data_IF_370958423036
#
_entry.id   IF_370958423036
#
_cell.length_a   1.000
_cell.length_b   1.000
_cell.length_c   1.000
_cell.angle_alpha   90.00
_cell.angle_beta   90.00
_cell.angle_gamma   90.00
#
_symmetry.space_group_name_H-M   'P 1'
#
loop_
_entity.id
_entity.type
_entity.pdbx_description
1 polymer ?
#
# COMPACT_ATOMS: atom_id res chain seq x y z
N UNK A 1 -37.58 39.77 8.47
CA UNK A 1 -36.66 39.40 9.91
C UNK A 1 -36.43 37.62 9.87
N UNK A 2 -38.38 37.29 9.86
CA UNK A 2 -38.29 36.17 10.09
C UNK A 2 -37.66 35.01 9.17
N UNK A 3 -37.45 35.07 7.90
CA UNK A 3 -36.98 34.01 7.03
C UNK A 3 -36.10 33.30 6.82
N UNK A 4 -34.96 34.74 7.51
CA UNK A 4 -33.21 34.30 7.53
C UNK A 4 -33.02 33.53 8.63
N UNK A 5 -34.15 33.19 9.72
CA UNK A 5 -33.87 32.07 11.05
C UNK A 5 -34.59 31.02 9.98
N UNK A 6 -35.29 30.92 9.46
CA UNK A 6 -35.99 29.34 9.15
C UNK A 6 -34.91 28.77 8.02
N UNK A 7 -34.42 30.23 6.60
CA UNK A 7 -33.85 29.52 6.03
C UNK A 7 -32.53 29.59 6.15
N UNK A 8 -31.45 30.04 7.20
CA UNK A 8 -30.37 30.55 7.26
C UNK A 8 -29.34 29.76 6.30
N UNK A 9 -29.56 28.68 6.42
CA UNK A 9 -28.17 28.06 5.48
C UNK A 9 -28.14 28.36 3.85
N UNK A 10 -29.20 28.99 3.39
CA UNK A 10 -29.39 29.48 2.05
C UNK A 10 -27.99 30.81 2.01
N UNK A 11 -27.62 31.45 2.20
CA UNK A 11 -26.95 31.81 2.09
C UNK A 11 -25.53 31.69 2.17
N UNK A 12 -25.26 30.68 3.26
CA UNK A 12 -24.23 29.70 3.21
C UNK A 12 -23.98 29.15 1.71
N UNK A 13 -25.20 28.23 1.64
CA UNK A 13 -24.83 27.66 0.33
C UNK A 13 -24.70 28.09 -0.64
N UNK A 14 -25.26 29.19 -1.16
CA UNK A 14 -25.52 30.23 -2.35
C UNK A 14 -23.49 30.51 -2.18
N UNK A 15 -22.81 30.77 -1.27
CA UNK A 15 -21.90 31.47 -1.24
C UNK A 15 -20.64 29.89 -1.45
N UNK A 16 -21.15 28.86 -0.84
CA UNK A 16 -20.75 27.78 -1.32
C UNK A 16 -20.54 27.28 -2.79
N UNK A 17 -21.93 27.48 -3.82
CA UNK A 17 -21.68 27.57 -4.77
C UNK A 17 -21.01 28.25 -5.82
N UNK A 18 -21.50 29.56 -5.15
CA UNK A 18 -20.38 30.44 -5.78
C UNK A 18 -19.00 30.33 -6.04
N UNK A 19 -18.48 30.03 -5.32
CA UNK A 19 -17.16 29.12 -4.62
C UNK A 19 -16.63 28.11 -5.89
N UNK A 20 -17.78 27.22 -5.79
CA UNK A 20 -17.57 26.24 -6.32
C UNK A 20 -17.62 26.48 -7.77
N UNK A 21 -18.39 27.05 -8.48
CA UNK A 21 -18.34 27.47 -10.44
C UNK A 21 -16.96 28.23 -10.32
N UNK A 22 -16.60 29.43 -9.82
CA UNK A 22 -15.23 29.84 -9.87
C UNK A 22 -14.20 28.52 -9.82
N UNK A 23 -13.92 28.06 -9.00
CA UNK A 23 -12.89 26.73 -8.93
C UNK A 23 -13.31 26.00 -9.90
N UNK A 24 -14.38 25.42 -10.24
CA UNK A 24 -14.68 24.62 -11.60
C UNK A 24 -14.23 25.60 -13.16
N UNK A 25 -14.39 26.65 -12.76
CA UNK A 25 -14.24 27.33 -14.44
C UNK A 25 -12.80 27.79 -14.12
N UNK A 26 -11.54 28.21 -13.18
CA UNK A 26 -10.31 27.70 -13.27
C UNK A 26 -9.57 26.37 -14.01
N UNK A 27 -10.14 25.39 -13.47
CA UNK A 27 -9.84 23.81 -13.84
C UNK A 27 -10.12 23.33 -15.23
N UNK A 28 -11.79 24.21 -16.09
CA UNK A 28 -11.67 23.71 -16.86
C UNK A 28 -10.52 24.87 -18.06
N UNK A 29 -10.25 26.05 -17.40
CA UNK A 29 -9.43 27.56 -17.95
C UNK A 29 -8.17 26.38 -18.15
N UNK A 30 -7.72 25.86 -17.33
CA UNK A 30 -6.72 24.87 -17.56
C UNK A 30 -6.12 23.71 -18.20
N UNK A 31 -7.45 23.08 -18.19
CA UNK A 31 -7.55 21.79 -18.75
C UNK A 31 -7.92 21.92 -20.60
N UNK A 32 -8.31 23.21 -20.90
CA UNK A 32 -8.82 23.85 -22.71
C UNK A 32 -7.10 24.61 -22.73
N UNK A 33 -6.34 24.96 -21.66
CA UNK A 33 -5.14 25.39 -22.17
C UNK A 33 -3.76 24.59 -22.35
N UNK A 34 -4.17 23.36 -21.57
CA UNK A 34 -3.57 21.63 -21.65
C UNK A 34 -3.85 21.06 -23.32
N UNK A 35 -5.34 21.27 -23.28
CA UNK A 35 -5.86 20.69 -24.54
C UNK A 35 -5.41 21.67 -25.96
N UNK A 36 -4.97 22.85 -25.81
CA UNK A 36 -4.48 23.38 -26.71
C UNK A 36 -3.11 23.43 -27.31
N UNK A 37 -2.22 23.28 -26.27
CA UNK A 37 -0.96 23.22 -26.46
C UNK A 37 -0.86 21.70 -26.56
N UNK A 38 -1.49 20.37 -26.30
CA UNK A 38 -1.23 19.26 -26.79
C UNK A 38 -1.33 19.21 -28.53
N UNK A 39 -2.16 19.89 -28.78
CA UNK A 39 -3.09 19.73 -30.51
C UNK A 39 -1.87 20.64 -31.27
N UNK A 40 -1.01 21.64 -30.34
CA UNK A 40 0.07 23.09 -31.14
C UNK A 40 0.77 21.98 -31.62
N UNK A 41 1.60 22.01 -32.82
CA UNK A 41 2.11 21.32 -33.33
C UNK A 41 3.27 22.03 -33.26
N UNK A 42 4.81 21.24 -33.08
CA UNK A 42 5.97 21.80 -32.67
C UNK A 42 6.70 23.01 -34.00
N UNK A 43 6.54 24.27 -34.07
CA UNK A 43 6.84 24.67 -35.27
C UNK A 43 8.97 24.53 -35.48
N UNK A 44 9.36 23.79 -34.50
CA UNK A 44 10.38 23.82 -34.78
C UNK A 44 11.38 24.87 -34.39
N UNK A 45 10.94 26.34 -34.62
CA UNK A 45 11.99 27.36 -33.94
C UNK A 45 11.57 28.03 -32.49
N UNK A 46 11.96 27.65 -31.62
CA UNK A 46 11.60 27.63 -29.89
C UNK A 46 10.95 29.35 -29.66
N UNK A 47 11.24 30.19 -30.29
CA UNK A 47 11.06 31.66 -30.18
C UNK A 47 9.29 31.76 -31.25
N UNK A 48 9.36 30.96 -31.88
CA UNK A 48 8.28 31.12 -32.05
C UNK A 48 7.10 29.97 -31.67
N UNK A 49 7.40 28.84 -30.91
CA UNK A 49 6.18 28.03 -30.23
C UNK A 49 6.17 28.86 -29.00
N UNK A 50 7.23 29.70 -28.39
CA UNK A 50 7.29 30.18 -27.21
C UNK A 50 6.09 31.70 -27.47
N UNK A 51 6.21 32.11 -28.36
CA UNK A 51 4.70 33.04 -29.03
C UNK A 51 3.65 32.66 -29.13
N UNK A 52 3.50 31.09 -29.62
CA UNK A 52 2.20 30.16 -29.85
C UNK A 52 1.29 30.15 -28.44
N UNK A 53 2.32 29.33 -27.62
CA UNK A 53 1.59 29.25 -26.14
C UNK A 53 1.92 30.16 -25.51
N UNK A 54 2.15 31.46 -25.86
CA UNK A 54 1.57 32.96 -24.86
C UNK A 54 0.33 33.07 -25.35
N UNK A 55 0.11 33.20 -26.95
CA UNK A 55 -1.09 33.16 -27.56
C UNK A 55 -2.21 32.90 -27.08
N UNK A 56 -2.31 31.26 -27.07
CA UNK A 56 -2.96 30.19 -26.65
C UNK A 56 -3.32 30.67 -25.15
N UNK A 57 -2.46 31.23 -24.29
CA UNK A 57 -3.08 31.23 -22.61
C UNK A 57 -3.73 32.95 -22.71
N UNK A 58 -3.16 33.83 -23.47
CA UNK A 58 -3.90 34.92 -23.22
C UNK A 58 -4.99 34.65 -23.69
N UNK A 59 -5.34 34.23 -24.83
CA UNK A 59 -6.63 33.95 -25.73
C UNK A 59 -7.47 32.86 -24.89
N UNK A 60 -7.54 32.09 -24.19
CA UNK A 60 -7.93 31.13 -23.40
C UNK A 60 -8.41 31.92 -22.17
N UNK A 61 -7.33 32.81 -21.58
CA UNK A 61 -8.05 33.86 -20.24
C UNK A 61 -9.14 34.53 -20.30
N UNK A 62 -9.10 34.94 -21.60
CA UNK A 62 -9.88 35.95 -22.36
C UNK A 62 -11.32 35.38 -22.57
N UNK A 63 -11.24 34.28 -23.33
CA UNK A 63 -12.47 33.53 -23.25
C UNK A 63 -12.91 33.30 -21.97
N UNK A 64 -12.13 32.79 -21.12
CA UNK A 64 -12.89 32.15 -19.71
C UNK A 64 -12.48 33.03 -18.87
N UNK A 65 -12.70 34.54 -19.31
CA UNK A 65 -12.87 35.68 -18.33
C UNK A 65 -14.48 35.61 -18.80
N UNK A 66 -14.78 35.97 -20.05
CA UNK A 66 -15.89 35.83 -20.59
C UNK A 66 -16.88 35.15 -20.07
N UNK A 67 -16.47 33.99 -20.47
CA UNK A 67 -17.65 32.57 -19.59
C UNK A 67 -17.85 33.18 -18.33
N UNK A 68 -17.41 33.09 -17.46
CA UNK A 68 -17.01 33.32 -15.87
C UNK A 68 -17.74 34.37 -15.37
N UNK A 69 -17.74 35.72 -16.26
CA UNK A 69 -18.91 36.97 -16.66
C UNK A 69 -20.24 36.66 -16.88
N UNK A 70 -20.75 35.77 -17.81
CA UNK A 70 -21.55 34.83 -17.99
C UNK A 70 -22.36 34.62 -17.05
N UNK A 71 -21.13 33.27 -15.68
CA UNK A 71 -22.18 32.80 -15.34
C UNK A 71 -22.34 33.37 -13.92
N UNK A 72 -21.43 34.10 -13.34
CA UNK A 72 -21.81 34.79 -12.79
C UNK A 72 -22.80 35.62 -12.80
N UNK A 73 -23.26 36.55 -14.14
CA UNK A 73 -24.62 37.19 -14.58
C UNK A 73 -25.68 35.97 -14.37
N UNK A 74 -25.56 35.26 -14.59
CA UNK A 74 -26.57 34.12 -14.84
C UNK A 74 -27.48 33.66 -12.93
N UNK A 75 -25.88 33.67 -12.18
CA UNK A 75 -25.81 33.01 -11.32
C UNK A 75 -26.46 34.45 -10.48
N UNK A 76 -26.27 35.28 -10.80
CA UNK A 76 -27.12 36.37 -9.80
C UNK A 76 -28.24 36.03 -9.71
N UNK A 77 -28.70 36.28 -11.11
CA UNK A 77 -30.07 35.66 -11.63
C UNK A 77 -30.92 34.39 -10.66
N UNK A 78 -30.01 33.78 -10.84
CA UNK A 78 -30.49 32.17 -10.42
C UNK A 78 -30.40 32.56 -8.61
N UNK A 79 -29.91 33.33 -8.04
CA UNK A 79 -29.94 33.57 -6.35
C UNK A 79 -30.75 34.77 -5.93
N UNK A 80 -31.32 35.38 -7.01
CA UNK A 80 -32.38 36.32 -7.08
C UNK A 80 -33.72 35.80 -7.08
N UNK A 81 -33.85 34.51 -8.02
CA UNK A 81 -35.13 33.43 -8.13
C UNK A 81 -35.13 33.13 -6.59
N UNK A 82 -34.25 32.37 -6.71
CA UNK A 82 -34.21 31.65 -5.12
C UNK A 82 -34.82 32.02 -3.90
N UNK A 83 -34.37 33.47 -3.28
CA UNK A 83 -34.41 33.83 -3.23
C UNK A 83 -36.29 34.51 -3.07
N UNK A 84 -36.66 34.84 -4.13
CA UNK A 84 -38.16 35.63 -3.90
C UNK A 84 -38.92 34.73 -4.46
N UNK A 85 -38.58 33.24 -5.02
CA UNK A 85 -39.67 32.04 -5.38
C UNK A 85 -39.65 30.83 -4.90
N UNK A 86 -38.43 30.40 -4.48
CA UNK A 86 -38.02 29.44 -3.60
C UNK A 86 -38.30 29.66 -2.09
N UNK A 87 -37.52 30.40 -1.56
CA UNK A 87 -36.81 30.44 -0.30
C UNK A 87 -37.99 31.15 0.36
N UNK A 88 -38.73 32.12 -0.63
CA UNK A 88 -39.56 33.66 0.56
C UNK A 88 -40.89 32.75 0.75
N UNK A 89 -41.20 32.93 1.97
CA UNK A 89 -42.32 32.77 2.72
C UNK A 89 -43.01 33.44 2.99
N UNK A 90 -44.35 33.65 1.77
CA UNK A 90 -45.44 34.12 1.77
C UNK A 90 -45.84 35.40 3.06
N UNK A 91 -46.08 36.55 2.81
CA UNK A 91 -46.16 37.18 3.96
C UNK A 91 -47.63 36.57 4.92
N UNK A 92 -48.34 35.88 4.35
CA UNK A 92 -50.03 35.75 4.94
C UNK A 92 -49.48 34.38 5.71
N UNK A 93 -48.85 33.60 5.13
CA UNK A 93 -48.03 32.44 6.38
C UNK A 93 -47.40 32.60 7.09
N UNK A 94 -46.17 33.41 7.45
CA UNK A 94 -45.22 33.40 7.98
C UNK A 94 -45.16 33.65 9.53
N UNK A 95 -46.52 34.03 9.76
CA UNK A 95 -46.27 33.84 11.61
C UNK A 95 -46.93 32.10 12.02
N UNK A 96 -47.78 31.88 11.00
CA UNK A 96 -47.97 30.07 10.89
C UNK A 96 -47.35 29.44 10.82
N UNK A 97 -46.02 29.71 10.07
CA UNK A 97 -44.99 28.95 9.56
C UNK A 97 -43.61 28.79 10.72
N UNK A 98 -43.76 30.18 11.45
CA UNK A 98 -43.06 30.61 12.96
C UNK A 98 -43.56 29.51 13.76
N UNK A 99 -44.89 29.74 14.06
CA UNK A 99 -45.50 28.76 15.11
C UNK A 99 -44.73 27.38 15.09
N UNK A 100 -45.22 26.69 13.95
CA UNK A 100 -44.99 25.36 13.27
C UNK A 100 -43.49 24.95 13.92
N UNK A 101 -42.79 25.81 13.45
CA UNK A 101 -41.14 26.01 13.88
C UNK A 101 -40.95 26.38 15.06
N UNK A 102 -41.24 27.50 15.62
CA UNK A 102 -40.76 27.41 17.19
C UNK A 102 -41.91 25.96 18.11
N UNK A 103 -42.92 25.01 17.40
CA UNK A 103 -43.50 23.82 17.86
C UNK A 103 -42.93 22.91 17.62
N UNK A 104 -42.16 22.90 16.55
CA UNK A 104 -41.13 21.81 16.46
C UNK A 104 -39.59 21.70 16.93
N UNK A 105 -39.32 22.54 17.56
CA UNK A 105 -38.47 23.17 18.19
C UNK A 105 -38.18 22.82 19.69
N UNK A 106 -39.79 22.66 20.17
CA UNK A 106 -40.73 22.70 21.70
C UNK A 106 -40.82 20.81 21.17
N UNK A 107 -41.07 19.91 19.86
CA UNK A 107 -41.69 18.69 19.87
C UNK A 107 -40.34 17.63 19.97
N UNK A 108 -39.27 18.50 19.48
CA UNK A 108 -37.98 17.97 19.34
C UNK A 108 -37.29 17.53 20.33
N UNK A 109 -37.85 17.64 21.70
CA UNK A 109 -37.92 17.67 23.25
C UNK A 109 -38.29 15.89 23.47
N UNK A 110 -37.93 14.95 22.72
CA UNK A 110 -37.49 13.57 22.93
C UNK A 110 -39.30 12.63 22.92
N UNK A 111 -39.02 11.72 22.20
CA UNK A 111 -40.43 10.59 21.71
C UNK A 111 -40.53 9.22 23.35
N UNK A 112 -40.71 9.12 24.24
CA UNK A 112 -40.84 8.57 25.20
C UNK A 112 -40.68 6.86 24.60
N UNK A 113 -40.65 6.27 23.54
CA UNK A 113 -40.75 5.11 23.08
C UNK A 113 -39.44 4.44 22.70
N UNK A 114 -38.44 5.29 22.59
CA UNK A 114 -37.33 4.98 21.81
C UNK A 114 -36.42 4.33 23.00
N UNK A 115 -35.43 3.23 22.28
CA UNK A 115 -34.46 2.17 23.42
C UNK A 115 -33.78 3.43 24.59
N UNK A 116 -33.85 4.61 24.37
CA UNK A 116 -33.21 5.39 25.26
C UNK A 116 -34.12 5.69 26.31
N UNK A 117 -35.80 5.15 26.62
CA UNK A 117 -36.16 5.26 27.13
C UNK A 117 -35.93 3.87 28.54
N UNK A 118 -35.55 3.02 28.16
CA UNK A 118 -34.55 2.00 28.94
C UNK A 118 -33.23 2.35 29.50
N UNK A 119 -32.61 3.07 28.99
CA UNK A 119 -31.42 3.59 29.52
C UNK A 119 -31.39 4.97 30.29
N UNK A 120 -32.86 5.74 30.74
CA UNK A 120 -33.36 6.40 31.14
C UNK A 120 -34.00 5.92 32.23
N UNK A 121 -34.65 4.83 32.54
CA UNK A 121 -35.74 3.97 33.55
C UNK A 121 -33.85 3.56 34.68
N UNK A 122 -32.95 3.76 34.05
CA UNK A 122 -31.47 3.55 34.98
C UNK A 122 -31.10 4.61 35.36
N UNK A 123 -31.35 6.07 34.58
CA UNK A 123 -30.56 7.01 34.69
C UNK A 123 -31.41 7.88 36.06
N UNK A 124 -33.31 7.05 36.41
CA UNK A 124 -33.84 7.91 37.20
C UNK A 124 -33.82 7.78 38.57
N UNK A 125 -32.74 6.09 38.79
CA UNK A 125 -32.24 6.24 40.07
C UNK A 125 -31.16 6.66 40.50
N UNK A 126 -30.44 7.23 39.70
CA UNK A 126 -29.09 8.01 40.15
C UNK A 126 -29.31 9.77 39.99
N UNK A 127 -30.68 10.40 39.65
CA UNK A 127 -31.49 11.87 39.46
C UNK A 127 -32.95 11.68 40.56
N UNK A 128 -32.31 10.74 41.70
CA UNK A 128 -33.97 10.99 42.33
C UNK A 128 -33.78 12.10 43.10
N UNK A 129 -35.31 12.38 42.96
CA UNK A 129 -35.45 14.07 44.23
C UNK A 129 -35.23 14.81 43.08
N UNK A 130 -35.16 15.05 42.20
CA UNK A 130 -34.56 16.18 41.01
C UNK A 130 -35.94 16.67 40.18
N UNK A 131 -36.24 17.91 40.18
CA UNK A 131 -37.09 18.59 39.38
C UNK A 131 -36.97 17.93 37.74
N UNK A 132 -37.83 17.43 36.74
CA UNK A 132 -37.67 17.19 35.43
C UNK A 132 -36.95 18.79 34.66
N UNK A 133 -36.73 19.70 34.68
CA UNK A 133 -35.33 20.44 33.89
C UNK A 133 -34.33 20.35 34.86
N UNK A 134 -34.53 20.22 36.21
CA UNK A 134 -32.71 19.78 36.58
C UNK A 134 -32.35 18.73 35.99
N UNK A 135 -33.03 17.59 36.00
CA UNK A 135 -32.50 16.71 35.53
C UNK A 135 -32.13 16.78 34.03
N UNK A 136 -32.73 17.38 33.36
CA UNK A 136 -32.13 17.50 31.89
C UNK A 136 -31.20 18.33 31.80
N UNK A 137 -31.31 19.53 32.70
CA UNK A 137 -29.76 20.26 33.28
C UNK A 137 -28.19 19.82 32.95
N UNK A 138 -28.44 18.75 34.24
CA UNK A 138 -27.93 17.67 34.79
C UNK A 138 -27.18 16.28 33.63
N UNK A 139 -28.30 15.95 32.75
CA UNK A 139 -27.48 15.27 31.49
C UNK A 139 -27.13 16.17 30.35
N UNK A 140 -27.70 17.21 30.14
CA UNK A 140 -26.65 18.00 29.25
C UNK A 140 -25.81 18.01 29.39
N UNK A 141 -25.03 18.64 30.99
CA UNK A 141 -23.88 19.09 31.51
C UNK A 141 -23.32 17.70 31.36
N UNK A 142 -23.50 16.49 31.82
CA UNK A 142 -22.66 15.01 30.93
C UNK A 142 -22.39 14.98 29.76
N UNK A 143 -23.59 14.98 28.90
CA UNK A 143 -22.75 15.05 27.70
C UNK A 143 -22.08 16.09 27.27
N UNK A 144 -22.26 17.07 27.89
CA UNK A 144 -21.31 18.44 27.18
C UNK A 144 -20.19 18.30 28.05
N UNK A 145 -19.98 17.50 28.88
CA UNK A 145 -18.51 17.22 29.66
C UNK A 145 -17.87 16.08 28.94
N UNK A 146 -18.55 15.25 28.22
CA UNK A 146 -18.48 13.90 27.68
C UNK A 146 -17.96 14.56 26.63
N UNK A 147 -18.58 15.07 25.29
CA UNK A 147 -18.18 15.82 24.40
C UNK A 147 -16.95 16.63 24.37
N UNK A 148 -16.70 17.70 25.16
CA UNK A 148 -15.53 18.09 25.68
C UNK A 148 -14.28 17.63 26.30
N UNK A 149 -14.41 16.25 26.53
CA UNK A 149 -13.63 15.20 26.39
C UNK A 149 -13.07 14.72 25.35
N UNK A 150 -13.83 14.16 23.93
CA UNK A 150 -13.72 13.77 22.94
C UNK A 150 -12.77 14.60 22.40
N UNK A 151 -13.74 15.88 22.28
CA UNK A 151 -12.16 16.99 21.49
C UNK A 151 -11.60 17.18 21.84
N UNK A 152 -10.91 16.88 23.63
CA UNK A 152 -9.88 16.49 23.90
C UNK A 152 -8.70 15.50 23.32
N UNK A 153 -9.57 14.47 23.15
CA UNK A 153 -8.84 13.09 22.71
C UNK A 153 -8.41 13.60 21.44
N UNK A 154 -9.88 14.51 20.24
CA UNK A 154 -9.26 14.05 18.99
C UNK A 154 -8.65 15.18 18.70
N UNK A 155 -8.59 16.28 19.36
CA UNK A 155 -7.48 17.38 19.90
C UNK A 155 -5.81 16.72 19.72
N UNK A 156 -5.97 15.81 20.32
CA UNK A 156 -4.12 14.65 20.77
C UNK A 156 -4.05 13.66 19.44
N UNK A 157 -5.22 13.12 18.98
CA UNK A 157 -4.79 13.01 18.11
C UNK A 157 -4.42 13.14 16.71
N UNK A 158 -5.38 14.55 16.37
CA UNK A 158 -4.69 15.67 15.30
C UNK A 158 -3.28 15.76 15.61
N UNK A 159 -3.11 16.86 17.20
CA UNK A 159 -1.79 17.13 16.99
C UNK A 159 -0.61 15.82 16.71
N UNK A 160 -1.19 14.57 17.48
CA UNK A 160 -0.11 13.05 16.85
C UNK A 160 0.26 13.53 15.46
N UNK A 161 -0.76 13.06 14.62
CA UNK A 161 -1.27 12.91 12.90
C UNK A 161 -0.50 14.18 12.74
N UNK A 162 -0.28 15.04 12.93
CA UNK A 162 0.20 16.60 12.44
C UNK A 162 1.91 16.57 12.62
N UNK A 163 2.26 15.89 13.67
CA UNK A 163 3.90 15.39 14.07
C UNK A 163 4.18 14.30 13.18
N UNK A 164 3.32 13.05 13.04
CA UNK A 164 3.48 12.01 12.33
C UNK A 164 3.86 12.53 10.50
N UNK A 165 2.60 13.36 9.92
CA UNK A 165 2.99 13.64 9.12
C UNK A 165 4.34 14.93 8.30
N UNK A 166 5.14 15.34 9.51
CA UNK A 166 5.93 16.43 9.31
C UNK A 166 7.21 15.68 9.74
N UNK A 167 7.16 14.25 9.78
CA UNK A 167 8.01 13.58 9.96
C UNK A 167 8.14 12.65 9.33
N UNK A 168 7.41 12.19 8.34
CA UNK A 168 6.89 11.47 6.87
C UNK A 168 7.36 12.79 5.64
N UNK A 169 7.22 13.90 5.91
CA UNK A 169 7.51 15.20 4.76
C UNK A 169 8.62 14.81 5.17
N UNK A 170 9.82 15.17 6.45
CA UNK A 170 11.11 15.20 6.01
C UNK A 170 11.94 14.10 6.10
N UNK A 171 11.34 12.69 6.08
CA UNK A 171 11.87 11.27 5.59
C UNK A 171 11.71 11.46 4.12
N UNK A 172 10.56 12.24 3.53
CA UNK A 172 10.19 12.09 1.62
C UNK A 172 10.95 12.80 1.01
N UNK A 173 11.74 14.12 2.01
CA UNK A 173 12.64 15.14 1.57
C UNK A 173 13.96 14.37 1.72
N UNK A 174 14.83 13.94 2.79
CA UNK A 174 15.81 12.73 2.76
C UNK A 174 15.71 12.16 1.97
N UNK A 175 14.50 10.99 1.35
CA UNK A 175 14.76 9.89 0.12
C UNK A 175 15.26 10.58 -1.12
N UNK A 176 14.53 11.65 -1.10
CA UNK A 176 14.40 12.37 -2.57
C UNK A 176 16.02 12.76 -2.64
N UNK A 177 16.40 13.71 -1.66
CA UNK A 177 17.78 14.24 -1.54
C UNK A 177 18.99 12.76 -1.80
N UNK A 178 18.71 11.70 -1.11
CA UNK A 178 19.59 10.53 -1.57
C UNK A 178 19.28 9.94 -3.25
N UNK A 179 18.04 9.99 -3.62
CA UNK A 179 17.67 9.96 -5.13
C UNK A 179 18.29 10.76 -6.32
N UNK A 180 18.42 12.22 -5.73
CA UNK A 180 18.85 13.08 -6.35
C UNK A 180 20.54 12.75 -6.47
N UNK A 181 21.33 12.45 -5.23
CA UNK A 181 22.27 11.99 -5.16
C UNK A 181 22.78 10.83 -5.99
N UNK A 182 22.03 9.86 -6.75
CA UNK A 182 21.72 8.85 -7.15
C UNK A 182 21.77 8.61 -8.35
N UNK A 183 21.14 10.23 -8.98
CA UNK A 183 20.79 10.57 -10.08
C UNK A 183 21.92 10.42 -11.38
N UNK A 184 23.20 10.63 -10.22
CA UNK A 184 24.40 10.67 -11.65
C UNK A 184 24.63 8.91 -12.09
N UNK A 185 24.38 7.90 -11.06
CA UNK A 185 24.23 6.48 -11.57
C UNK A 185 23.12 6.23 -13.06
N UNK A 186 22.20 6.70 -12.86
CA UNK A 186 21.27 7.08 -14.45
C UNK A 186 22.08 7.30 -15.72
N UNK A 187 22.63 8.61 -15.15
CA UNK A 187 23.44 8.93 -15.72
C UNK A 187 25.06 8.34 -16.37
N UNK A 188 25.16 7.16 -16.10
CA UNK A 188 26.21 6.21 -16.16
C UNK A 188 26.29 5.32 -17.62
N UNK A 189 26.67 5.60 -18.67
CA UNK A 189 26.60 5.48 -19.81
C UNK A 189 26.72 3.68 -19.70
N UNK A 190 25.74 3.03 -20.58
CA UNK A 190 25.78 1.54 -20.52
C UNK A 190 26.91 0.54 -20.83
N UNK A 191 27.65 1.37 -21.49
CA UNK A 191 29.22 1.52 -21.98
C UNK A 191 29.84 0.80 -20.45
N UNK A 192 29.63 1.78 -19.89
CA UNK A 192 30.58 1.36 -18.17
C UNK A 192 29.97 0.86 -17.32
N UNK A 193 28.87 0.04 -17.37
CA UNK A 193 27.91 -0.72 -16.80
C UNK A 193 27.95 -2.09 -17.05
N UNK A 194 28.43 -2.48 -18.13
CA UNK A 194 28.65 -3.63 -18.70
C UNK A 194 29.89 -4.09 -18.63
N UNK A 195 30.85 -3.45 -18.56
CA UNK A 195 31.69 -4.50 -17.73
C UNK A 195 31.63 -4.99 -16.33
N UNK A 196 31.07 -4.47 -15.58
CA UNK A 196 31.01 -4.69 -14.12
C UNK A 196 29.87 -5.79 -13.93
N UNK A 197 28.78 -5.83 -14.89
CA UNK A 197 27.83 -6.96 -14.62
C UNK A 197 28.65 -8.35 -15.65
N UNK A 198 29.09 -8.21 -16.60
CA UNK A 198 30.36 -8.82 -16.99
C UNK A 198 31.33 -10.10 -16.12
N UNK A 199 32.25 -8.95 -15.06
CA UNK A 199 32.89 -9.57 -14.42
C UNK A 199 32.31 -10.23 -13.26
N UNK A 200 30.64 -9.64 -12.93
CA UNK A 200 29.89 -10.52 -11.79
C UNK A 200 29.67 -11.69 -12.19
N UNK A 201 28.94 -11.81 -13.66
CA UNK A 201 28.89 -13.12 -14.27
C UNK A 201 29.78 -13.92 -14.26
N UNK A 202 31.24 -13.47 -14.88
CA UNK A 202 31.85 -14.17 -14.62
C UNK A 202 32.52 -14.79 -13.16
N UNK A 203 32.42 -14.18 -12.18
CA UNK A 203 32.80 -14.53 -10.59
C UNK A 203 31.63 -15.37 -10.24
N UNK A 204 30.44 -15.89 -10.87
CA UNK A 204 29.24 -16.50 -10.75
C UNK A 204 29.91 -17.83 -11.21
N UNK A 205 30.06 -17.70 -12.79
CA UNK A 205 30.29 -19.01 -13.60
C UNK A 205 31.83 -19.37 -12.76
N UNK A 206 32.45 -18.52 -12.37
CA UNK A 206 33.83 -19.41 -11.59
C UNK A 206 33.66 -20.21 -10.48
N UNK A 207 32.69 -19.36 -9.16
CA UNK A 207 32.08 -20.10 -8.20
C UNK A 207 31.39 -21.24 -8.72
N UNK A 208 30.42 -21.32 -9.74
CA UNK A 208 29.60 -22.55 -10.14
C UNK A 208 30.94 -23.69 -11.15
N UNK A 209 32.22 -23.11 -11.11
CA UNK A 209 33.09 -24.09 -11.85
C UNK A 209 33.60 -24.58 -10.69
N UNK A 210 34.22 -24.24 -9.65
CA UNK A 210 35.04 -24.11 -8.54
C UNK A 210 34.12 -25.20 -7.51
N UNK A 211 32.38 -25.25 -7.30
CA UNK A 211 31.33 -26.05 -7.19
C UNK A 211 31.85 -27.48 -7.41
N UNK A 212 31.16 -27.43 -8.98
CA UNK A 212 31.87 -29.09 -9.97
C UNK A 212 33.19 -29.39 -9.55
N UNK A 213 34.29 -28.59 -9.46
CA UNK A 213 35.57 -29.35 -9.46
C UNK A 213 35.73 -29.85 -7.42
N UNK A 214 35.08 -29.00 -6.48
CA UNK A 214 34.46 -29.91 -5.16
C UNK A 214 34.21 -31.14 -5.12
N UNK A 215 32.93 -30.65 -5.73
CA UNK A 215 32.22 -32.01 -5.99
C UNK A 215 33.14 -33.40 -6.59
N UNK A 216 33.74 -33.16 -7.98
CA UNK A 216 34.44 -34.01 -8.45
C UNK A 216 35.78 -34.54 -7.92
N UNK A 217 36.38 -33.66 -6.89
CA UNK A 217 37.01 -33.79 -5.79
C UNK A 217 36.83 -34.76 -4.77
N UNK A 218 35.56 -34.72 -4.23
CA UNK A 218 34.73 -35.67 -3.57
C UNK A 218 34.06 -36.97 -3.90
N UNK A 219 34.30 -37.08 -5.27
CA UNK A 219 33.92 -38.15 -5.82
C UNK A 219 35.64 -39.23 -6.27
N UNK A 220 36.33 -38.35 -6.44
CA UNK A 220 37.69 -38.91 -7.13
C UNK A 220 38.59 -39.31 -5.50
N UNK A 221 37.81 -38.58 -4.32
CA UNK A 221 38.69 -39.20 -3.37
C UNK A 221 37.80 -40.45 -2.44
N UNK A 222 36.41 -40.52 -3.04
CA UNK A 222 35.62 -41.80 -2.84
C UNK A 222 36.25 -43.06 -3.86
N UNK A 223 36.13 -42.94 -5.03
CA UNK A 223 36.99 -43.93 -5.92
C UNK A 223 37.98 -44.53 -5.08
N UNK A 224 38.40 -43.48 -4.90
CA UNK A 224 40.34 -43.93 -4.21
C UNK A 224 39.74 -44.89 -2.84
N UNK A 225 39.38 -44.26 -1.96
CA UNK A 225 38.86 -45.16 -0.94
C UNK A 225 38.16 -46.67 -1.26
N UNK A 226 37.32 -46.58 -2.43
CA UNK A 226 36.32 -47.92 -2.81
C UNK A 226 37.86 -48.55 -3.33
N UNK A 227 38.65 -48.05 -4.29
CA UNK A 227 39.50 -48.91 -5.06
C UNK A 227 40.64 -49.22 -3.97
N UNK A 228 41.17 -48.60 -2.82
CA UNK A 228 41.52 -49.23 -1.49
C UNK A 228 41.03 -50.38 -0.74
N UNK A 229 39.52 -50.13 -0.26
CA UNK A 229 38.91 -51.19 -0.03
C UNK A 229 39.12 -52.53 -0.84
N UNK A 230 38.53 -52.48 -2.04
CA UNK A 230 38.51 -53.45 -3.22
C UNK A 230 39.93 -54.62 -3.22
N UNK A 231 41.31 -53.27 -2.88
CA UNK A 231 42.43 -54.20 -3.29
C UNK A 231 42.56 -55.08 -1.66
N UNK A 232 42.04 -54.36 -0.96
CA UNK A 232 42.39 -54.86 0.48
C UNK A 232 41.69 -56.63 0.86
N UNK A 233 40.31 -56.02 0.00
CA UNK A 233 39.06 -57.48 -0.15
C UNK A 233 40.08 -58.79 -1.12
N UNK A 234 40.50 -57.89 -2.28
CA UNK A 234 41.40 -58.79 -2.96
C UNK A 234 42.57 -59.65 -2.23
N UNK A 235 43.80 -58.84 -1.83
CA UNK A 235 44.67 -59.27 -0.85
C UNK A 235 44.24 -60.57 0.20
N UNK A 236 43.02 -60.16 0.69
CA UNK A 236 42.57 -60.78 1.67
C UNK A 236 42.18 -62.15 0.42
N UNK A 237 40.99 -62.16 -0.18
CA UNK A 237 40.69 -63.75 -0.43
C UNK A 237 41.80 -64.30 -1.13
N UNK A 238 42.78 -63.93 -1.76
CA UNK A 238 44.10 -63.88 -2.13
C UNK A 238 44.55 -65.09 -1.03
N UNK A 239 45.12 -63.85 0.23
CA UNK A 239 45.45 -65.10 1.56
C UNK A 239 44.49 -65.76 2.33
N UNK A 240 43.33 -65.97 2.05
CA UNK A 240 42.20 -66.90 2.49
C UNK A 240 42.59 -68.43 1.14
N UNK A 241 42.25 -67.91 0.36
CA UNK A 241 43.08 -68.90 -0.63
C UNK A 241 44.38 -69.74 -0.50
N UNK A 242 45.44 -68.93 -0.56
CA UNK A 242 46.61 -69.43 0.09
C UNK A 242 46.37 -70.55 1.46
N UNK A 243 46.36 -70.18 2.41
CA UNK A 243 45.55 -70.77 3.52
C UNK A 243 44.81 -71.71 3.20
N UNK A 244 43.99 -71.86 2.56
CA UNK A 244 43.13 -73.65 2.15
C UNK A 244 44.01 -74.49 1.41
N UNK A 245 44.80 -73.55 0.75
CA UNK A 245 45.67 -74.46 -0.04
C UNK A 245 46.70 -75.37 0.58
N UNK A 246 47.38 -74.10 1.83
CA UNK A 246 48.24 -74.84 2.71
C UNK A 246 47.46 -75.86 3.18
N UNK A 247 46.33 -75.58 3.99
CA UNK A 247 45.18 -76.69 4.64
C UNK A 247 44.68 -77.84 4.40
N UNK A 248 44.73 -78.00 3.31
CA UNK A 248 44.69 -78.74 1.68
C UNK A 248 45.95 -79.93 2.01
N UNK A 249 46.93 -78.75 1.78
CA UNK A 249 48.25 -79.96 1.29
C UNK A 249 48.43 -80.38 2.79
N UNK A 250 48.02 -79.82 4.00
CA UNK A 250 48.65 -80.11 4.79
C UNK A 250 47.57 -81.47 5.66
N UNK A 251 46.69 -81.52 5.41
CA UNK A 251 45.58 -82.54 5.30
C UNK A 251 45.78 -83.92 4.25
N UNK A 252 46.29 -83.67 3.06
CA UNK A 252 46.53 -84.57 1.99
C UNK A 252 48.26 -84.69 2.95
N UNK A 253 48.33 -85.29 3.66
CA UNK A 253 49.35 -86.37 4.20
C UNK A 253 49.36 -87.71 3.36
N UNK A 254 49.63 -87.38 2.41
CA UNK A 254 50.17 -88.79 1.41
C UNK A 254 51.22 -89.66 2.54
N UNK A 255 51.15 -90.20 3.56
CA UNK A 255 51.57 -91.10 4.23
C UNK A 255 51.38 -92.30 3.99
N UNK A 256 51.36 -93.21 2.69
CA UNK A 256 50.98 -94.12 2.26
C UNK A 256 50.67 -94.06 1.03
N UNK A 257 51.82 -94.81 -0.10
CA UNK A 257 51.87 -95.43 -1.54
C UNK A 257 51.05 -95.90 -2.29
N UNK A 258 50.17 -96.24 -1.24
CA UNK A 258 48.99 -97.20 -2.05
C UNK A 258 48.02 -96.12 -2.07
N UNK A 259 47.62 -94.95 -1.33
CA UNK A 259 46.84 -93.74 -1.31
C UNK A 259 47.17 -93.64 -2.87
N UNK A 260 48.08 -92.97 -3.37
CA UNK A 260 49.05 -92.42 -4.80
C UNK A 260 48.37 -93.31 -5.88
N UNK A 261 48.08 -94.91 -5.98
CA UNK A 261 47.95 -95.80 -6.38
C UNK A 261 46.51 -95.76 -6.72
N UNK A 262 45.38 -95.47 -5.70
CA UNK A 262 44.03 -95.23 -5.81
C UNK A 262 43.46 -93.88 -6.47
N UNK A 263 44.42 -93.22 -6.31
CA UNK A 263 43.95 -91.36 -6.80
C UNK A 263 44.21 -91.79 -8.21
N UNK A 264 45.23 -92.63 -8.53
CA UNK A 264 45.55 -92.67 -10.37
C UNK A 264 44.45 -93.32 -11.12
N UNK A 265 44.23 -94.49 -10.24
CA UNK A 265 43.04 -95.18 -11.16
C UNK A 265 41.37 -94.20 -10.72
N UNK A 266 40.90 -93.54 -9.83
CA UNK A 266 39.93 -92.88 -10.03
C UNK A 266 40.06 -91.54 -11.38
N UNK A 267 41.31 -91.50 -11.39
CA UNK A 267 41.47 -90.64 -12.47
C UNK A 267 41.60 -90.31 -13.69
N UNK A 268 41.41 -91.97 -14.15
CA UNK A 268 41.64 -93.19 -15.17
C UNK A 268 40.33 -93.76 -15.40
N UNK A 269 39.12 -93.47 -14.59
CA UNK A 269 37.60 -93.76 -14.92
C UNK A 269 36.97 -92.74 -15.11
N UNK A 270 36.61 -91.33 -16.29
CA UNK A 270 35.78 -91.14 -16.80
C UNK A 270 35.80 -89.68 -17.13
#
# INVERSE_FOLDING_TARGET
>A
MASSSICGFVDAFLKDLHVAIDESTRIVTGDVENSLHQKLESCGDKRKQARQLNAVAKCSNAYMHRVQAGFNKNFDKFELYMRRNIVMIPHDVIDDVEKIHQERLKKNSVDPNSPEALAAAAEEVEFAGLSPQERREKKLEKELVALRKQIRELQGETQRLTLEEKALEFRTKHFKGVVAKLDFLEQISASTIKPLKRTVEKVAALHESLQVMDEVQTALEEDTKAFKRKKMETRDTYRNLHQRFLTQTANVGLASLDDLKALNANLSVK
#
